data_IF_659049066498
#
_entry.id   IF_659049066498
#
_cell.length_a   1.000
_cell.length_b   1.000
_cell.length_c   1.000
_cell.angle_alpha   90.00
_cell.angle_beta   90.00
_cell.angle_gamma   90.00
#
_symmetry.space_group_name_H-M   'P 1'
#
loop_
_entity.id
_entity.type
_entity.pdbx_description
1 polymer ?
#
# COMPACT_ATOMS: atom_id res chain seq x y z
N UNK A 1 13.13 -18.61 -5.28
CA UNK A 1 13.92 -17.71 -5.57
C UNK A 1 14.35 -16.53 -4.79
N UNK A 2 15.58 -16.23 -5.52
CA UNK A 2 15.95 -14.55 -5.17
C UNK A 2 15.60 -13.60 -6.22
N UNK A 3 14.99 -12.74 -4.98
CA UNK A 3 14.08 -11.68 -5.84
C UNK A 3 14.79 -10.29 -5.22
N UNK A 4 15.10 -9.83 -6.21
CA UNK A 4 15.63 -8.52 -5.62
C UNK A 4 14.58 -7.63 -6.07
N UNK A 5 14.48 -6.85 -5.16
CA UNK A 5 13.93 -5.62 -5.01
C UNK A 5 13.96 -4.03 -3.61
N UNK A 6 13.15 -2.85 -4.04
CA UNK A 6 13.51 -1.69 -3.34
C UNK A 6 12.59 -1.77 -2.06
N UNK A 7 12.65 -1.08 -0.70
CA UNK A 7 11.80 -0.77 0.12
C UNK A 7 11.15 0.55 -0.31
N UNK A 8 10.07 0.54 -0.40
CA UNK A 8 8.91 1.50 -1.50
C UNK A 8 7.75 1.65 -0.62
N UNK A 9 7.00 0.57 0.04
CA UNK A 9 5.81 0.85 0.46
C UNK A 9 6.37 -0.42 2.33
N UNK A 10 6.45 0.15 2.71
CA UNK A 10 7.14 -0.56 3.70
C UNK A 10 5.29 -1.75 4.22
N UNK A 11 4.75 -1.25 4.51
CA UNK A 11 3.49 -2.54 4.89
C UNK A 11 3.43 -3.55 3.99
N UNK A 12 3.02 -2.69 2.39
CA UNK A 12 2.94 -3.70 1.35
C UNK A 12 4.43 -5.12 1.06
N UNK A 13 5.46 -3.95 1.70
CA UNK A 13 6.59 -4.86 0.79
C UNK A 13 6.59 -5.88 2.12
N UNK A 14 6.30 -6.11 3.64
CA UNK A 14 6.47 -7.04 4.73
C UNK A 14 5.25 -8.28 4.09
N UNK A 15 4.02 -7.37 3.91
CA UNK A 15 3.31 -8.92 3.33
C UNK A 15 4.02 -9.39 2.28
N UNK A 16 4.50 -8.77 1.32
CA UNK A 16 5.12 -9.18 0.11
C UNK A 16 5.53 -10.63 0.51
N UNK A 17 6.67 -10.11 1.10
CA UNK A 17 8.05 -10.81 2.06
C UNK A 17 7.28 -12.37 2.66
N UNK A 18 6.33 -12.53 2.63
CA UNK A 18 5.65 -13.79 3.68
C UNK A 18 5.57 -14.41 2.28
N UNK A 19 6.00 -14.70 1.04
CA UNK A 19 5.77 -15.56 0.25
C UNK A 19 7.16 -16.45 0.58
N UNK A 20 7.31 -17.63 -0.19
CA UNK A 20 8.31 -18.67 -0.04
C UNK A 20 9.39 -18.41 -0.84
N UNK A 21 10.01 -16.81 -0.46
CA UNK A 21 11.05 -16.61 -1.67
C UNK A 21 12.21 -15.48 -0.74
N UNK A 22 13.51 -15.51 -1.45
CA UNK A 22 14.42 -14.99 -0.46
C UNK A 22 14.24 -13.38 -1.20
N UNK A 23 14.27 -12.84 -0.28
CA UNK A 23 14.08 -11.24 -0.77
C UNK A 23 15.41 -10.66 -0.42
N UNK A 24 16.48 -9.75 -0.98
CA UNK A 24 17.15 -8.91 -1.33
C UNK A 24 16.68 -7.56 -1.38
N UNK A 25 17.20 -6.86 -0.33
CA UNK A 25 17.17 -5.28 -0.15
C UNK A 25 18.03 -4.24 -0.34
N UNK A 26 18.08 -3.68 -1.02
CA UNK A 26 19.63 -2.87 -1.19
C UNK A 26 19.73 -1.79 -0.81
N UNK A 27 20.63 -1.27 0.54
CA UNK A 27 20.65 -0.40 1.21
C UNK A 27 21.93 0.81 1.17
N UNK A 28 21.49 1.90 0.87
CA UNK A 28 22.91 3.24 1.05
C UNK A 28 23.14 3.56 2.26
N UNK A 29 24.08 4.13 2.53
CA UNK A 29 23.98 5.06 3.48
C UNK A 29 23.06 6.35 3.71
N UNK A 30 22.67 6.92 4.95
CA UNK A 30 21.57 7.25 5.10
C UNK A 30 19.79 7.02 4.95
N UNK A 31 20.19 5.83 4.43
CA UNK A 31 18.95 5.10 3.76
C UNK A 31 18.04 5.76 3.21
N UNK A 32 18.18 6.58 2.01
CA UNK A 32 17.23 7.47 1.19
C UNK A 32 16.01 6.48 0.56
N UNK A 33 15.07 7.20 0.00
CA UNK A 33 14.08 6.62 -0.25
C UNK A 33 14.62 5.51 -1.40
N UNK A 34 14.11 3.89 -1.12
CA UNK A 34 14.26 3.16 -2.01
C UNK A 34 15.50 2.15 -1.42
N UNK A 35 16.26 2.39 -0.80
CA UNK A 35 16.98 2.22 0.02
C UNK A 35 17.16 2.08 1.68
N UNK A 36 16.22 1.71 2.19
CA UNK A 36 15.95 1.30 3.62
C UNK A 36 15.87 0.25 3.91
N UNK A 37 16.28 -0.76 3.27
CA UNK A 37 16.44 -2.37 3.59
C UNK A 37 15.48 -2.85 4.14
N UNK A 38 15.38 -3.53 5.95
CA UNK A 38 14.94 -3.84 6.28
C UNK A 38 14.12 -2.34 7.75
N UNK A 39 14.51 -1.40 7.12
CA UNK A 39 13.59 -0.03 8.12
C UNK A 39 12.23 -0.16 8.33
N UNK A 40 11.40 0.41 9.02
CA UNK A 40 10.55 0.69 10.12
C UNK A 40 10.03 -0.38 11.01
N UNK A 41 9.14 -0.79 11.88
CA UNK A 41 9.04 -1.24 12.77
C UNK A 41 7.96 -2.98 12.36
N UNK A 42 8.30 -3.64 11.38
CA UNK A 42 7.80 -4.88 10.97
C UNK A 42 8.86 -5.85 11.18
N UNK A 43 8.18 -7.00 11.54
CA UNK A 43 8.63 -8.13 12.47
C UNK A 43 9.02 -9.28 10.86
N UNK A 44 10.48 -8.87 10.54
CA UNK A 44 11.00 -9.08 9.08
C UNK A 44 11.71 -10.41 9.10
N UNK A 45 11.17 -11.26 8.54
CA UNK A 45 11.20 -12.84 8.10
C UNK A 45 12.94 -12.90 8.46
N UNK A 46 13.47 -14.13 8.11
CA UNK A 46 15.16 -14.58 7.72
C UNK A 46 15.37 -14.80 6.75
N UNK A 47 14.08 -14.97 5.60
CA UNK A 47 13.97 -15.17 4.33
C UNK A 47 14.56 -13.43 3.19
N UNK A 48 14.42 -12.37 3.96
CA UNK A 48 14.86 -10.93 3.62
C UNK A 48 15.94 -10.56 4.75
N UNK A 49 16.71 -10.11 3.22
CA UNK A 49 18.32 -9.83 3.38
C UNK A 49 18.61 -8.49 3.18
N UNK A 50 19.72 -7.89 4.15
CA UNK A 50 19.86 -6.40 3.69
C UNK A 50 20.98 -6.86 2.68
N UNK A 51 21.86 -5.85 1.48
CA UNK A 51 22.43 -5.80 0.92
C UNK A 51 23.03 -4.83 0.49
N UNK A 52 24.39 -4.22 0.86
CA UNK A 52 24.91 -2.69 0.23
C UNK A 52 24.58 -2.79 -1.82
N UNK A 53 23.78 -1.42 -1.78
CA UNK A 53 24.20 -1.19 -2.92
C UNK A 53 25.01 -1.52 -3.84
N UNK A 54 26.27 -1.10 -4.11
CA UNK A 54 27.23 -1.46 -4.43
C UNK A 54 27.92 -3.21 -4.53
N UNK A 55 27.43 -3.80 -3.41
CA UNK A 55 27.43 -5.63 -3.69
C UNK A 55 26.70 -6.40 -4.78
N UNK A 56 25.22 -5.61 -4.91
CA UNK A 56 24.18 -5.66 -5.57
C UNK A 56 24.37 -6.17 -6.63
N UNK A 57 25.40 -5.98 -7.78
CA UNK A 57 26.36 -6.15 -9.07
C UNK A 57 26.79 -7.20 -8.55
N UNK A 58 27.42 -7.78 -8.00
CA UNK A 58 28.20 -9.10 -7.79
C UNK A 58 27.86 -9.92 -7.10
N UNK A 59 25.86 -9.81 -7.04
CA UNK A 59 25.25 -11.09 -6.65
C UNK A 59 24.22 -11.70 -7.70
N UNK A 60 24.10 -12.92 -7.37
CA UNK A 60 23.02 -13.78 -8.42
C UNK A 60 21.38 -13.66 -7.80
N UNK A 61 20.92 -13.19 -8.43
CA UNK A 61 19.18 -13.34 -8.75
C UNK A 61 18.45 -14.11 -9.70
N UNK A 62 17.20 -14.53 -9.32
CA UNK A 62 16.42 -15.00 -10.32
C UNK A 62 15.34 -14.11 -10.71
N UNK A 63 14.83 -13.01 -10.14
CA UNK A 63 14.15 -11.95 -10.83
C UNK A 63 14.17 -10.89 -10.18
N UNK A 64 13.89 -9.76 -10.90
CA UNK A 64 14.11 -8.05 -10.60
C UNK A 64 12.35 -7.88 -10.43
N UNK A 65 11.74 -7.42 -9.08
CA UNK A 65 11.11 -7.14 -8.82
C UNK A 65 11.05 -5.33 -8.67
N UNK A 66 10.15 -4.44 -9.63
CA UNK A 66 10.56 -3.13 -9.20
C UNK A 66 9.27 -2.79 -9.12
N UNK A 67 9.43 -1.39 -7.83
CA UNK A 67 8.20 -0.88 -7.47
C UNK A 67 7.53 0.49 -7.15
N UNK A 68 8.37 1.12 -8.08
CA UNK A 68 8.37 2.47 -8.58
C UNK A 68 9.39 3.19 -9.73
N UNK A 69 8.29 4.12 -10.07
CA UNK A 69 9.36 4.37 -11.57
C UNK A 69 11.41 4.98 -11.11
N UNK A 70 11.33 5.64 -10.24
CA UNK A 70 12.53 5.78 -9.85
C UNK A 70 13.38 4.37 -9.77
N UNK A 71 13.23 3.15 -9.44
CA UNK A 71 13.52 2.39 -9.46
C UNK A 71 13.69 1.87 -10.76
N UNK A 72 12.77 1.92 -11.61
CA UNK A 72 13.21 1.22 -12.95
C UNK A 72 13.73 2.27 -13.89
N UNK A 73 13.46 3.87 -13.64
CA UNK A 73 14.06 4.39 -14.77
C UNK A 73 15.73 5.00 -14.19
N UNK A 74 15.87 4.50 -12.99
CA UNK A 74 16.94 5.45 -12.63
C UNK A 74 17.61 3.91 -11.69
N UNK A 75 17.61 3.89 -10.78
CA UNK A 75 18.09 2.96 -9.69
C UNK A 75 18.48 1.77 -10.15
N UNK A 76 18.01 1.13 -11.33
CA UNK A 76 18.55 0.24 -11.96
C UNK A 76 19.86 0.15 -12.53
N UNK A 77 19.78 1.15 -13.44
CA UNK A 77 21.16 1.98 -14.17
C UNK A 77 22.55 1.96 -13.09
N UNK A 78 22.45 2.30 -11.77
CA UNK A 78 23.19 2.65 -11.06
C UNK A 78 23.82 1.09 -10.46
N UNK A 79 22.87 0.12 -10.26
CA UNK A 79 23.45 -0.64 -8.82
C UNK A 79 22.88 -2.49 -9.87
N UNK A 80 22.83 -2.51 -11.02
CA UNK A 80 22.52 -3.91 -11.62
C UNK A 80 23.98 -3.82 -12.75
N UNK A 81 24.25 -4.83 -12.81
CA UNK A 81 25.48 -5.00 -14.07
C UNK A 81 24.26 -5.16 -15.26
N UNK A 82 24.79 -4.86 -16.66
CA UNK A 82 23.88 -5.42 -17.62
C UNK A 82 23.55 -6.81 -17.80
N UNK A 83 24.08 -7.83 -17.60
CA UNK A 83 23.90 -9.33 -17.20
C UNK A 83 22.54 -9.44 -16.40
N UNK A 84 22.15 -8.82 -15.22
CA UNK A 84 21.32 -8.71 -14.30
C UNK A 84 20.38 -7.95 -14.97
N UNK A 85 20.45 -6.93 -15.20
CA UNK A 85 19.16 -6.20 -16.68
C UNK A 85 18.55 -7.06 -17.16
N UNK A 86 18.90 -7.97 -17.78
CA UNK A 86 18.56 -9.23 -19.06
C UNK A 86 17.65 -9.97 -17.72
N UNK A 87 17.75 -10.38 -16.80
CA UNK A 87 17.11 -11.24 -16.10
C UNK A 87 15.84 -10.76 -15.64
N UNK A 88 14.59 -12.54 -15.79
CA UNK A 88 13.04 -12.32 -15.59
C UNK A 88 12.84 -10.68 -14.63
N UNK A 89 11.62 -9.55 -15.37
CA UNK A 89 11.43 -8.60 -14.52
C UNK A 89 10.16 -8.63 -14.18
N UNK A 90 9.36 -7.90 -13.27
CA UNK A 90 8.08 -7.86 -12.73
C UNK A 90 8.35 -6.11 -12.36
N UNK A 91 6.75 -5.63 -12.67
CA UNK A 91 6.83 -4.10 -12.15
C UNK A 91 5.53 -4.18 -11.54
N UNK A 92 5.38 -3.72 -10.37
CA UNK A 92 4.21 -3.76 -9.45
C UNK A 92 4.13 -2.84 -8.95
N UNK A 93 3.07 -1.92 -9.59
CA UNK A 93 1.85 -1.02 -9.42
C UNK A 93 1.29 -0.88 -8.16
N UNK A 94 1.38 0.12 -7.47
CA UNK A 94 0.56 0.10 -6.32
C UNK A 94 -0.38 1.69 -6.54
N UNK A 95 -0.17 2.66 -7.69
CA UNK A 95 -1.44 3.01 -7.25
C UNK A 95 -1.82 3.48 -8.93
N UNK A 96 -3.17 4.15 -9.00
CA UNK A 96 -3.71 4.96 -10.19
C UNK A 96 -2.56 6.08 -10.27
N UNK A 97 -2.66 6.50 -11.81
CA UNK A 97 -2.04 7.55 -12.10
C UNK A 97 -2.70 8.77 -11.38
N UNK A 98 -1.75 9.91 -11.29
CA UNK A 98 -2.10 10.95 -9.95
C UNK A 98 -2.32 12.12 -10.72
N UNK A 99 -1.56 12.28 -12.08
CA UNK A 99 -1.90 14.22 -12.55
C UNK A 99 -2.75 13.70 -13.54
N UNK A 100 -3.17 12.97 -14.50
CA UNK A 100 -4.39 12.63 -15.55
C UNK A 100 -4.65 11.09 -15.29
N UNK A 101 -5.93 10.94 -14.29
CA UNK A 101 -5.94 10.12 -13.92
C UNK A 101 -6.81 9.06 -15.11
N UNK A 102 -7.03 9.70 -16.22
CA UNK A 102 -7.60 8.83 -17.40
C UNK A 102 -7.09 8.86 -18.28
N UNK A 103 -5.90 9.56 -18.73
CA UNK A 103 -5.24 9.88 -19.82
C UNK A 103 -3.48 9.55 -19.20
N UNK A 104 -2.92 8.94 -18.57
CA UNK A 104 -1.25 8.53 -18.46
C UNK A 104 -0.97 7.30 -18.75
N UNK A 105 -0.30 7.62 -19.66
CA UNK A 105 0.85 6.08 -20.30
C UNK A 105 1.78 5.98 -18.65
N UNK A 106 1.82 4.31 -18.76
CA UNK A 106 2.70 3.67 -18.06
C UNK A 106 3.92 4.14 -18.19
N UNK A 107 5.38 4.24 -17.26
CA UNK A 107 6.67 4.30 -17.43
C UNK A 107 6.87 3.24 -17.86
N UNK A 108 6.32 2.00 -17.64
CA UNK A 108 7.33 1.03 -18.55
C UNK A 108 6.70 0.44 -19.95
N UNK A 109 6.85 0.31 -20.95
CA UNK A 109 6.64 -0.09 -22.26
C UNK A 109 7.97 -1.30 -22.71
N UNK A 110 6.98 -2.05 -22.35
CA UNK A 110 8.37 -3.43 -22.09
C UNK A 110 7.57 -4.65 -22.83
N UNK A 111 7.49 -5.53 -23.94
CA UNK A 111 6.86 -6.61 -24.15
C UNK A 111 7.38 -7.69 -23.61
N UNK A 112 8.16 -7.67 -22.59
CA UNK A 112 9.34 -8.55 -22.10
C UNK A 112 9.02 -8.50 -20.45
N UNK A 113 8.49 -7.55 -19.74
CA UNK A 113 8.10 -7.38 -18.88
C UNK A 113 6.80 -7.54 -17.78
N UNK A 114 6.43 -8.05 -17.10
CA UNK A 114 5.39 -8.00 -16.67
C UNK A 114 4.71 -6.93 -15.49
N UNK A 115 3.95 -6.43 -15.61
CA UNK A 115 3.07 -5.30 -15.29
C UNK A 115 2.04 -5.65 -14.42
N UNK A 116 1.95 -5.76 -12.63
CA UNK A 116 1.15 -6.18 -12.28
C UNK A 116 0.63 -5.27 -11.49
N UNK A 117 -1.10 -5.07 -11.25
CA UNK A 117 -1.40 -4.43 -10.50
C UNK A 117 -1.92 -4.62 -9.84
N UNK A 118 -2.26 -4.29 -7.95
CA UNK A 118 -3.18 -4.58 -7.44
C UNK A 118 -4.55 -4.36 -7.17
N UNK A 119 -4.99 -3.83 -7.98
CA UNK A 119 -6.37 -4.12 -7.85
C UNK A 119 -6.27 -3.44 -9.64
N UNK A 120 -8.10 -3.97 -9.77
CA UNK A 120 -8.65 -3.83 -11.16
C UNK A 120 -8.70 -2.31 -11.76
N UNK A 121 -9.43 -1.85 -10.54
CA UNK A 121 -9.30 -0.01 -10.93
C UNK A 121 -7.92 0.29 -11.43
N UNK A 122 -6.97 0.18 -10.97
CA UNK A 122 -5.34 0.52 -11.00
C UNK A 122 -5.30 -0.04 -12.65
N UNK A 123 -5.77 -1.45 -13.12
CA UNK A 123 -5.15 -1.57 -14.30
C UNK A 123 -6.14 -1.16 -15.68
N UNK A 124 -6.97 -0.59 -14.62
CA UNK A 124 -8.00 0.05 -16.00
C UNK A 124 -7.57 1.22 -16.17
N UNK A 125 -7.27 2.11 -14.98
CA UNK A 125 -7.06 3.70 -15.13
C UNK A 125 -5.55 3.57 -16.10
N UNK A 126 -4.79 2.89 -16.12
CA UNK A 126 -3.33 3.14 -16.31
C UNK A 126 -3.24 2.80 -18.30
N UNK A 127 -2.90 3.38 -18.92
CA UNK A 127 -2.58 2.85 -20.43
C UNK A 127 -1.05 2.03 -20.09
N UNK A 128 -1.19 0.72 -19.86
CA UNK A 128 -0.34 -0.36 -19.77
C UNK A 128 0.74 -0.17 -21.56
N UNK A 129 0.61 0.28 -22.21
CA UNK A 129 1.40 0.24 -23.54
C UNK A 129 1.45 -0.82 -23.75
N UNK A 130 2.68 -1.29 -24.58
CA UNK A 130 2.42 -2.56 -24.79
C UNK A 130 3.20 -4.03 -23.78
N UNK A 131 3.11 -3.15 -22.49
CA UNK A 131 3.45 -4.13 -21.61
C UNK A 131 2.61 -5.31 -21.25
N UNK A 132 2.67 -6.52 -21.05
CA UNK A 132 1.39 -7.39 -20.59
C UNK A 132 1.22 -7.07 -19.34
N UNK A 133 -0.10 -7.06 -18.86
CA UNK A 133 -0.74 -6.98 -17.62
C UNK A 133 -1.20 -8.22 -16.79
N UNK A 134 -1.42 -7.75 -15.69
CA UNK A 134 -2.08 -8.37 -14.75
C UNK A 134 -2.98 -7.64 -13.56
N UNK A 135 -3.58 -8.50 -12.42
CA UNK A 135 -3.98 -8.19 -11.80
C UNK A 135 -3.17 -9.34 -10.49
N UNK A 136 -2.81 -8.93 -9.66
CA UNK A 136 -2.67 -9.75 -8.32
C UNK A 136 -2.99 -8.59 -7.30
N UNK A 137 -4.39 -8.76 -6.40
CA UNK A 137 -4.99 -8.54 -5.57
C UNK A 137 -4.04 -8.56 -3.90
N UNK A 138 -3.73 -7.61 -3.76
CA UNK A 138 -2.91 -7.27 -2.45
C UNK A 138 -3.91 -8.33 -1.40
N UNK A 139 -2.85 -8.61 0.19
CA UNK A 139 -3.49 -9.69 0.59
C UNK A 139 -2.66 -9.10 2.15
N UNK A 140 -3.72 -9.42 3.26
CA UNK A 140 -2.20 -8.80 4.52
C UNK A 140 -2.72 -9.89 5.32
N UNK A 141 -2.04 -9.49 6.43
CA UNK A 141 -2.22 -10.54 7.90
C UNK A 141 -2.24 -9.89 9.11
N UNK A 142 -3.03 -10.63 9.71
CA UNK A 142 -3.69 -10.36 11.43
C UNK A 142 -3.27 -11.31 12.32
N UNK A 143 -2.97 -11.02 13.31
CA UNK A 143 -2.58 -12.14 14.01
C UNK A 143 -3.85 -12.87 14.76
N UNK A 144 -4.16 -13.95 14.64
CA UNK A 144 -5.35 -15.10 14.67
C UNK A 144 -5.76 -14.80 16.30
N UNK A 145 -5.04 -14.30 17.20
CA UNK A 145 -5.48 -13.91 18.54
C UNK A 145 -6.35 -12.60 18.18
N UNK A 146 -6.30 -12.52 17.31
CA UNK A 146 -7.08 -10.57 17.38
C UNK A 146 -8.25 -10.82 16.81
N UNK A 147 -9.28 -10.13 17.51
CA UNK A 147 -11.17 -10.25 17.01
C UNK A 147 -11.45 -9.05 17.07
N UNK A 148 -12.65 -8.69 16.72
CA UNK A 148 -13.31 -7.55 16.54
C UNK A 148 -13.88 -7.08 18.09
N UNK A 149 -13.98 -6.36 18.81
CA UNK A 149 -14.83 -5.92 20.17
C UNK A 149 -15.94 -5.33 20.09
N UNK A 150 -15.25 -3.86 18.88
CA UNK A 150 -16.48 -2.67 18.97
C UNK A 150 -16.57 -1.83 20.28
N UNK A 151 -15.97 -2.21 21.42
CA UNK A 151 -16.02 -1.94 22.85
C UNK A 151 -16.23 -0.20 22.53
N UNK A 152 -15.30 0.65 22.15
CA UNK A 152 -15.26 1.89 21.46
C UNK A 152 -16.27 2.65 20.85
N UNK A 153 -16.94 3.48 21.49
CA UNK A 153 -18.33 3.77 20.57
C UNK A 153 -17.98 4.95 19.35
N UNK A 154 -16.83 4.83 18.81
CA UNK A 154 -16.11 5.52 18.08
C UNK A 154 -15.86 4.90 16.61
N UNK A 155 -15.50 5.39 15.38
CA UNK A 155 -15.23 4.62 13.98
C UNK A 155 -13.65 5.57 14.16
N UNK A 156 -12.53 4.34 13.58
CA UNK A 156 -11.31 5.12 12.95
C UNK A 156 -11.12 5.12 11.40
N UNK A 157 -10.14 5.98 11.47
CA UNK A 157 -9.65 6.63 10.81
C UNK A 157 -8.40 6.38 9.99
N UNK A 158 -7.71 5.72 9.23
CA UNK A 158 -5.92 5.40 9.07
C UNK A 158 -5.57 6.00 7.72
N UNK A 159 -5.07 6.97 8.07
CA UNK A 159 -4.65 7.69 6.75
C UNK A 159 -3.14 8.39 6.70
N UNK A 160 -2.14 8.28 6.00
CA UNK A 160 -0.88 8.66 6.47
C UNK A 160 -1.31 10.20 5.78
N UNK A 161 -0.58 11.05 6.48
CA UNK A 161 -0.50 12.58 5.74
C UNK A 161 -1.27 12.79 5.43
N UNK A 162 -2.59 12.79 5.55
CA UNK A 162 -3.53 13.17 5.36
C UNK A 162 -3.98 14.53 5.04
N UNK A 163 -3.62 15.83 6.07
CA UNK A 163 -3.69 17.29 5.98
C UNK A 163 -2.55 17.43 4.53
N UNK A 164 -1.84 17.26 4.78
CA UNK A 164 -0.91 17.09 3.04
C UNK A 164 -1.42 17.01 1.91
N UNK A 165 -2.35 15.78 1.67
CA UNK A 165 -2.30 15.03 0.23
C UNK A 165 -4.12 15.23 0.23
N UNK A 166 -4.84 16.32 1.51
CA UNK A 166 -6.06 17.23 1.20
C UNK A 166 -7.21 16.32 0.80
N UNK A 167 -8.07 16.58 -0.11
CA UNK A 167 -9.49 16.50 -0.47
C UNK A 167 -8.87 14.99 -1.56
N UNK A 168 -8.06 14.80 -2.19
CA UNK A 168 -7.68 13.48 -2.87
C UNK A 168 -7.52 12.13 -1.69
N UNK A 169 -7.26 12.25 -0.05
CA UNK A 169 -7.71 11.56 0.69
C UNK A 169 -8.29 11.93 1.79
N UNK A 170 -9.42 12.78 1.27
CA UNK A 170 -10.38 13.05 2.10
C UNK A 170 -10.31 13.82 3.12
N UNK A 171 -9.35 14.51 3.20
CA UNK A 171 -9.06 15.83 4.79
C UNK A 171 -11.06 16.27 4.94
N UNK A 172 -11.12 17.03 3.99
CA UNK A 172 -12.57 17.55 4.40
C UNK A 172 -13.66 16.69 4.49
N UNK A 173 -13.70 15.51 3.64
CA UNK A 173 -14.43 14.31 4.66
C UNK A 173 -14.88 14.06 5.79
N UNK A 174 -13.65 14.11 6.61
CA UNK A 174 -13.00 13.51 7.56
C UNK A 174 -13.56 14.51 8.51
N UNK A 175 -13.41 15.91 7.99
CA UNK A 175 -13.89 17.18 9.10
C UNK A 175 -15.41 17.22 9.06
N UNK A 176 -15.49 17.16 7.82
CA UNK A 176 -17.30 16.80 7.62
C UNK A 176 -17.80 15.69 8.66
N UNK A 177 -17.56 14.69 8.72
CA UNK A 177 -17.89 13.50 9.14
C UNK A 177 -17.80 13.61 11.14
N UNK A 178 -16.76 13.73 11.04
CA UNK A 178 -16.44 14.11 12.81
C UNK A 178 -17.04 14.69 13.26
N UNK A 179 -18.06 15.75 12.72
CA UNK A 179 -19.09 16.89 13.62
C UNK A 179 -20.24 16.04 13.92
N UNK A 180 -20.59 14.94 13.56
CA UNK A 180 -21.72 14.37 13.34
C UNK A 180 -21.57 12.80 14.14
N UNK A 181 -20.55 11.99 13.95
CA UNK A 181 -20.00 10.79 14.45
C UNK A 181 -18.29 11.04 15.05
N UNK A 182 -18.18 10.43 16.48
CA UNK A 182 -16.97 10.54 17.04
C UNK A 182 -16.38 9.60 16.29
N UNK A 183 -14.92 10.12 15.53
CA UNK A 183 -14.01 9.84 14.74
C UNK A 183 -12.57 9.93 15.31
N UNK A 184 -11.53 8.57 15.19
CA UNK A 184 -10.38 9.15 16.02
C UNK A 184 -9.29 8.83 14.40
N UNK A 185 -8.64 9.25 14.40
CA UNK A 185 -7.23 9.73 12.87
C UNK A 185 -6.51 9.03 13.71
N UNK A 186 -5.66 7.99 12.68
CA UNK A 186 -4.31 7.73 13.07
C UNK A 186 -3.46 7.54 11.42
N UNK A 187 -2.17 7.89 11.76
CA UNK A 187 -1.09 7.46 10.76
C UNK A 187 -0.01 8.85 10.86
N UNK A 188 0.80 8.46 9.74
CA UNK A 188 2.13 9.75 9.59
C UNK A 188 1.33 11.26 9.74
N UNK A 189 1.51 11.89 10.80
CA UNK A 189 1.41 13.64 10.53
C UNK A 189 -0.64 13.05 10.95
N UNK A 190 -0.82 12.33 11.43
CA UNK A 190 -2.48 12.65 11.82
C UNK A 190 -2.79 14.12 12.76
N UNK A 191 -1.69 13.88 13.90
CA UNK A 191 -1.77 15.07 14.68
C UNK A 191 -2.15 16.19 14.08
N UNK A 192 -2.09 16.58 12.67
CA UNK A 192 -2.41 18.10 11.81
C UNK A 192 -3.70 18.16 12.26
N UNK A 193 -4.15 17.19 11.88
CA UNK A 193 -5.67 17.09 11.94
C UNK A 193 -6.56 16.41 13.14
N UNK A 194 -5.82 16.57 14.37
CA UNK A 194 -5.88 16.41 15.87
C UNK A 194 -6.24 15.17 15.79
N UNK A 195 -5.50 14.10 14.87
CA UNK A 195 -5.49 12.49 15.45
C UNK A 195 -4.37 12.76 16.28
N UNK A 196 -4.97 11.46 16.67
CA UNK A 196 -3.54 10.65 17.83
C UNK A 196 -2.13 10.25 17.39
N UNK A 197 -2.03 10.10 16.19
CA UNK A 197 -0.96 9.92 15.55
C UNK A 197 -0.48 8.48 14.88
N UNK A 198 0.95 7.79 15.23
CA UNK A 198 1.03 6.66 14.67
C UNK A 198 0.80 5.19 15.63
N UNK A 199 0.53 4.47 15.12
CA UNK A 199 -0.08 3.18 15.94
C UNK A 199 1.13 2.10 15.71
N UNK A 200 2.40 2.08 16.27
CA UNK A 200 2.97 0.84 15.98
C UNK A 200 2.93 -0.73 15.49
N UNK A 201 2.77 -0.71 14.14
CA UNK A 201 2.29 -1.74 13.58
C UNK A 201 2.17 -2.60 14.21
N UNK A 202 2.95 -3.63 14.95
CA UNK A 202 2.37 -5.05 15.65
C UNK A 202 1.29 -4.86 16.76
N UNK A 203 0.74 -2.96 17.16
CA UNK A 203 0.06 -3.04 17.71
C UNK A 203 -1.65 -2.52 17.04
N UNK A 204 -1.25 -2.19 16.03
CA UNK A 204 -2.34 -2.02 14.71
C UNK A 204 -3.83 -2.48 14.76
N UNK A 205 -3.66 -3.54 14.51
CA UNK A 205 -4.96 -5.25 14.41
C UNK A 205 -5.57 -4.86 15.91
N UNK A 206 -4.82 -4.97 16.83
CA UNK A 206 -5.70 -5.05 18.28
C UNK A 206 -5.87 -3.89 18.66
N UNK A 207 -5.55 -2.37 18.45
CA UNK A 207 -5.81 -1.33 18.55
C UNK A 207 -7.09 -1.01 17.87
N UNK A 208 -7.39 -1.43 16.43
CA UNK A 208 -7.88 -1.33 15.60
C UNK A 208 -9.44 -1.70 15.62
N UNK A 209 -9.70 -2.67 16.21
CA UNK A 209 -10.30 -4.13 16.72
C UNK A 209 -10.96 -3.73 17.70
N UNK A 210 -10.97 -2.44 18.69
CA UNK A 210 -11.67 -2.08 19.66
C UNK A 210 -12.80 -1.02 19.31
N UNK A 211 -12.46 -0.65 17.92
CA UNK A 211 -12.85 0.79 17.03
C UNK A 211 -14.40 -0.02 16.52
N UNK A 212 -15.96 0.73 16.50
CA UNK A 212 -16.97 0.00 15.86
C UNK A 212 -17.08 -0.26 14.62
N UNK A 213 -15.91 1.10 13.93
CA UNK A 213 -16.45 0.81 12.20
C UNK A 213 -15.04 1.32 11.65
N UNK A 214 -14.31 1.23 10.70
CA UNK A 214 -13.58 1.82 9.97
C UNK A 214 -13.91 2.97 8.65
N UNK A 215 -13.85 3.86 9.13
CA UNK A 215 -14.45 4.82 7.76
C UNK A 215 -12.97 5.10 7.02
N UNK A 216 -13.43 5.50 5.79
CA UNK A 216 -12.99 5.41 4.64
C UNK A 216 -12.83 6.70 3.84
N UNK A 217 -12.62 7.66 3.93
CA UNK A 217 -12.75 9.04 3.43
C UNK A 217 -12.84 9.07 1.49
N UNK A 218 -11.42 8.09 1.45
CA UNK A 218 -10.57 8.41 0.77
C UNK A 218 -11.70 8.41 -0.87
N UNK A 219 -11.19 9.80 -1.89
CA UNK A 219 -11.83 9.77 -2.86
C UNK A 219 -10.96 8.99 -4.33
N UNK A 220 -9.58 9.05 -4.15
CA UNK A 220 -9.09 8.40 -5.09
C UNK A 220 -7.90 7.97 -4.57
N UNK A 221 -7.38 6.92 -4.61
CA UNK A 221 -6.24 5.71 -4.55
C UNK A 221 -6.47 4.47 -4.81
N UNK A 222 -5.50 3.59 -5.03
CA UNK A 222 -5.82 1.61 -5.08
C UNK A 222 -6.92 1.81 -3.87
N UNK A 223 -6.95 0.14 -3.46
CA UNK A 223 -7.10 0.13 -2.44
C UNK A 223 -6.16 -0.21 -1.06
N UNK A 224 -6.65 0.63 -0.34
CA UNK A 224 -5.59 0.74 0.81
C UNK A 224 -5.35 -0.71 1.73
N UNK A 225 -4.57 -0.95 2.31
CA UNK A 225 -4.22 -1.84 2.80
C UNK A 225 -4.85 -1.65 4.52
N UNK A 226 -4.87 -0.99 4.89
CA UNK A 226 -5.73 -0.41 6.08
C UNK A 226 -7.42 -0.54 5.79
N UNK A 227 -8.06 -0.85 4.35
CA UNK A 227 -9.25 -1.11 4.61
C UNK A 227 -9.35 -2.96 4.68
N UNK A 228 -8.16 -2.91 3.96
CA UNK A 228 -8.26 -4.67 4.15
C UNK A 228 -7.90 -5.63 5.20
N UNK A 229 -6.72 -4.70 6.18
CA UNK A 229 -6.37 -4.90 7.96
C UNK A 229 -7.64 -4.92 8.36
N UNK A 230 -8.85 -3.79 8.35
CA UNK A 230 -9.90 -3.38 9.16
C UNK A 230 -10.90 -4.87 9.00
N UNK A 231 -11.26 -5.19 7.53
CA UNK A 231 -11.90 -6.18 7.14
C UNK A 231 -11.35 -7.58 8.01
N UNK A 232 -10.03 -7.89 7.61
CA UNK A 232 -9.66 -9.17 8.28
C UNK A 232 -9.86 -9.33 10.06
N UNK A 233 -9.77 -7.78 10.64
CA UNK A 233 -9.72 -8.03 11.81
C UNK A 233 -11.59 -7.89 12.35
N UNK A 234 -12.31 -7.69 11.52
CA UNK A 234 -13.83 -7.90 11.35
C UNK A 234 -14.75 -6.58 11.39
N UNK A 235 -13.67 -5.39 11.10
CA UNK A 235 -14.82 -3.91 11.24
C UNK A 235 -15.55 -3.79 10.55
N UNK A 236 -16.86 -3.54 10.50
CA UNK A 236 -17.55 -2.85 9.29
C UNK A 236 -16.89 -1.67 8.59
N UNK A 237 -17.00 -1.63 7.27
CA UNK A 237 -16.42 -0.97 6.49
C UNK A 237 -16.93 0.24 5.99
N UNK A 238 -17.14 1.44 6.30
CA UNK A 238 -17.90 2.44 5.72
C UNK A 238 -17.08 3.41 5.12
N UNK A 239 -17.36 3.88 4.40
CA UNK A 239 -16.57 4.70 3.38
C UNK A 239 -17.40 5.06 1.98
N UNK A 240 -16.40 5.93 1.08
CA UNK A 240 -16.57 7.01 -0.35
C UNK A 240 -16.74 5.47 -1.45
N UNK A 241 -17.59 5.43 -2.40
CA UNK A 241 -17.82 4.59 -3.61
C UNK A 241 -17.12 5.23 -4.79
N UNK A 242 -15.96 5.11 -4.25
CA UNK A 242 -15.07 5.18 -5.13
C UNK A 242 -13.63 4.18 -5.45
N UNK A 243 -13.41 4.37 -6.56
CA UNK A 243 -12.24 3.25 -6.92
C UNK A 243 -12.26 1.65 -6.31
N UNK A 244 -11.51 1.38 -5.82
CA UNK A 244 -11.94 -0.62 -5.79
C UNK A 244 -12.96 -0.69 -4.52
N UNK A 245 -12.84 0.70 -3.88
CA UNK A 245 -13.82 0.46 -2.74
C UNK A 245 -15.39 -0.38 -3.16
N UNK A 246 -15.94 -0.17 -4.49
CA UNK A 246 -17.03 -0.65 -5.08
C UNK A 246 -16.95 -1.75 -5.08
N UNK A 247 -15.68 -2.43 -5.15
CA UNK A 247 -15.39 -4.19 -5.62
C UNK A 247 -15.35 -4.79 -4.29
N UNK A 248 -15.03 -4.01 -3.61
CA UNK A 248 -14.32 -4.79 -1.69
C UNK A 248 -15.30 -4.44 -0.63
N UNK A 249 -16.02 -3.80 -1.12
CA UNK A 249 -17.36 -3.35 0.01
C UNK A 249 -18.97 -4.03 -0.33
N UNK A 250 -19.68 -4.75 -0.15
CA UNK A 250 -20.83 -5.08 -0.68
C UNK A 250 -21.58 -4.53 0.93
N UNK A 251 -22.82 -3.49 0.61
CA UNK A 251 -23.38 -2.68 1.44
C UNK A 251 -24.57 -3.86 2.11
N UNK A 252 -24.44 -3.81 3.47
CA UNK A 252 -25.13 -4.77 4.35
C UNK A 252 -24.73 -6.03 4.44
N UNK A 253 -23.15 -6.54 4.19
CA UNK A 253 -22.43 -7.40 4.42
C UNK A 253 -21.17 -7.36 5.06
N UNK A 254 -20.36 -6.24 4.66
CA UNK A 254 -19.26 -6.06 5.44
C UNK A 254 -18.65 -4.61 5.32
N UNK A 255 -19.92 -3.91 5.21
CA UNK A 255 -19.81 -2.46 5.90
C UNK A 255 -21.34 -1.69 4.69
N UNK A 256 -20.59 -0.49 4.40
CA UNK A 256 -21.66 0.57 3.38
C UNK A 256 -20.91 1.27 2.73
N UNK A 257 -21.08 1.68 1.67
CA UNK A 257 -20.54 3.08 1.00
C UNK A 257 -21.88 3.49 -0.09
N UNK A 258 -21.39 4.96 -0.41
CA UNK A 258 -21.87 5.98 -0.93
C UNK A 258 -21.38 6.92 -1.44
N UNK A 259 -21.60 7.02 -2.64
CA UNK A 259 -21.27 8.98 -3.44
C UNK A 259 -21.59 9.84 -2.67
N UNK A 260 -23.20 9.56 -1.59
CA UNK A 260 -23.06 11.20 -1.28
C UNK A 260 -22.24 11.03 0.81
N UNK A 261 -22.02 11.82 1.20
CA UNK A 261 -21.54 11.52 2.43
C UNK A 261 -22.65 11.77 3.53
N UNK A 262 -23.46 12.13 3.42
CA UNK A 262 -24.40 12.41 3.94
C UNK A 262 -25.32 11.11 4.41
N UNK A 263 -25.12 9.92 3.45
CA UNK A 263 -25.76 8.50 3.50
C UNK A 263 -24.80 7.81 3.96
N UNK A 264 -23.44 8.20 4.09
CA UNK A 264 -22.48 7.16 4.74
C UNK A 264 -22.33 7.60 6.21
#
# INVERSE_FOLDING_TARGET
KRVLTWHIHGNYLYYLTQSPHEFYLPVKEGRPEGYGGRSGSFPWGENVHEIPAEDVRHQQFDILLYQSHRNYLVDQFEILSEEQQKLPRLYLEHDPPREHPTDTRHPVDDPNMLLVHVTHFNRMMWDNNRTPSTVIEHGVLVPDDVAYTGELEKGIVIVNNMAKRGRRLGADLFEQARQSVPLDLIGMNATQLGGLGEVPYAQLPAFEARYRLFFNPIRYTSLGLAVCEAMMVGLPVIGMATTEMVSAVHNGVNGFVDTDIDNV
#
